data_IF_730419373622
#
_entry.id   IF_730419373622
#
_cell.length_a   1.000
_cell.length_b   1.000
_cell.length_c   1.000
_cell.angle_alpha   90.00
_cell.angle_beta   90.00
_cell.angle_gamma   90.00
#
_symmetry.space_group_name_H-M   'P 1'
#
loop_
_entity.id
_entity.type
_entity.pdbx_description
1 polymer ?
#
# COMPACT_ATOMS: atom_id res chain seq x y z
N UNK A 1 -1.15 -30.01 -51.01
CA UNK A 1 -2.37 -28.92 -50.92
C UNK A 1 -1.70 -27.45 -49.89
N UNK A 2 -0.67 -26.89 -50.72
CA UNK A 2 -0.49 -25.85 -50.61
C UNK A 2 -1.94 -24.04 -50.40
N UNK A 3 -1.45 -23.68 -49.30
CA UNK A 3 -2.16 -22.20 -50.10
C UNK A 3 -1.63 -21.02 -48.48
N UNK A 4 -1.07 -20.54 -48.90
CA UNK A 4 0.06 -19.59 -47.89
C UNK A 4 -0.66 -18.34 -47.44
N UNK A 5 -0.35 -17.48 -46.88
CA UNK A 5 -0.65 -16.25 -45.86
C UNK A 5 -1.74 -14.73 -46.36
N UNK A 6 -2.40 -14.24 -45.74
CA UNK A 6 -2.81 -13.20 -45.91
C UNK A 6 -2.28 -12.03 -45.34
N UNK A 7 -1.53 -11.19 -46.09
CA UNK A 7 -0.92 -9.80 -45.56
C UNK A 7 -2.02 -8.85 -45.83
N UNK A 8 -2.55 -7.98 -44.70
CA UNK A 8 -3.32 -7.16 -44.85
C UNK A 8 -2.23 -5.81 -44.16
N UNK A 9 -1.90 -4.93 -45.70
CA UNK A 9 -1.22 -3.29 -45.24
C UNK A 9 -2.58 -2.44 -45.40
N UNK A 10 -1.93 -1.47 -45.34
CA UNK A 10 -2.95 0.00 -45.77
C UNK A 10 -2.62 0.46 -44.23
N UNK A 11 -2.42 1.59 -43.48
CA UNK A 11 -1.93 2.92 -44.53
C UNK A 11 -1.67 3.85 -43.34
N UNK A 12 -0.59 4.59 -43.65
CA UNK A 12 -0.24 5.94 -42.49
C UNK A 12 -0.84 7.09 -43.51
N UNK A 13 -1.11 7.89 -42.86
CA UNK A 13 -1.87 9.28 -42.18
C UNK A 13 -0.51 10.43 -42.25
N UNK A 14 0.20 10.85 -42.88
CA UNK A 14 1.33 11.71 -42.09
C UNK A 14 0.66 13.63 -42.73
N UNK A 15 0.44 13.79 -41.40
CA UNK A 15 0.15 15.19 -41.56
C UNK A 15 1.93 16.12 -41.61
N UNK A 16 1.69 16.63 -42.95
CA UNK A 16 3.35 17.23 -43.08
C UNK A 16 3.88 18.39 -42.06
N UNK A 17 4.85 18.58 -41.91
CA UNK A 17 5.43 19.71 -41.62
C UNK A 17 6.82 20.28 -42.28
N UNK A 18 6.88 20.88 -43.16
CA UNK A 18 8.02 21.59 -43.47
C UNK A 18 9.14 21.70 -42.86
N UNK A 19 10.41 20.91 -43.23
CA UNK A 19 11.70 21.21 -43.19
C UNK A 19 12.81 20.99 -44.24
N UNK A 20 13.32 21.40 -44.91
CA UNK A 20 14.01 21.50 -46.12
C UNK A 20 15.80 21.01 -45.34
N UNK A 21 15.90 19.86 -45.05
CA UNK A 21 17.60 19.64 -45.25
C UNK A 21 18.09 18.14 -46.00
N UNK A 22 18.65 18.66 -47.16
CA UNK A 22 19.04 17.42 -47.71
C UNK A 22 19.71 16.91 -47.24
N UNK A 23 20.09 14.80 -46.91
CA UNK A 23 21.20 14.35 -46.35
C UNK A 23 20.46 12.76 -47.27
N UNK A 24 21.53 12.47 -47.95
CA UNK A 24 21.73 11.27 -48.83
C UNK A 24 22.46 10.46 -47.72
N UNK A 25 22.01 9.28 -47.80
CA UNK A 25 22.50 8.15 -46.79
C UNK A 25 22.11 6.84 -46.43
N UNK A 26 22.36 5.83 -47.47
CA UNK A 26 21.53 4.52 -47.21
C UNK A 26 21.88 3.96 -45.66
N UNK A 27 21.29 4.10 -44.78
CA UNK A 27 21.48 4.06 -43.51
C UNK A 27 20.85 2.29 -43.47
N UNK A 28 22.32 1.42 -43.50
CA UNK A 28 21.94 0.15 -42.67
C UNK A 28 21.56 -0.72 -41.40
N UNK A 29 20.73 -1.26 -41.50
CA UNK A 29 19.93 -1.77 -40.29
C UNK A 29 20.90 -1.63 -39.74
N UNK A 30 22.54 -2.06 -39.51
CA UNK A 30 23.35 -1.88 -38.65
C UNK A 30 23.43 -0.22 -37.61
N UNK A 31 23.42 0.94 -38.80
CA UNK A 31 23.24 2.28 -38.28
C UNK A 31 21.79 2.50 -37.65
N UNK A 32 20.79 1.63 -37.85
CA UNK A 32 19.65 2.05 -37.13
C UNK A 32 19.55 1.15 -35.43
N UNK A 33 20.73 0.47 -35.90
CA UNK A 33 20.77 -0.71 -34.52
C UNK A 33 21.68 -0.23 -33.48
N UNK A 34 22.63 0.50 -33.75
CA UNK A 34 23.11 1.58 -33.45
C UNK A 34 22.78 2.40 -32.74
N UNK A 35 22.11 3.13 -33.37
CA UNK A 35 20.90 4.40 -32.79
C UNK A 35 20.63 4.03 -31.77
N UNK A 36 19.76 3.15 -32.21
CA UNK A 36 18.48 2.45 -30.84
C UNK A 36 19.23 2.21 -30.30
N UNK A 37 20.89 1.54 -29.39
CA UNK A 37 21.65 1.30 -28.60
C UNK A 37 21.63 2.27 -27.73
N UNK A 38 22.27 3.53 -29.10
CA UNK A 38 22.76 5.09 -28.51
C UNK A 38 21.60 5.58 -27.68
N UNK A 39 20.41 5.54 -28.18
CA UNK A 39 19.02 6.22 -27.65
C UNK A 39 18.51 5.02 -26.86
N UNK A 40 19.07 4.21 -26.27
CA UNK A 40 18.79 3.44 -25.10
C UNK A 40 19.39 3.85 -23.78
N UNK A 41 18.79 5.17 -23.10
CA UNK A 41 19.28 5.68 -21.79
C UNK A 41 18.92 4.23 -20.73
N UNK A 42 20.57 4.47 -20.44
CA UNK A 42 20.90 2.93 -19.33
C UNK A 42 19.66 3.12 -18.33
N UNK A 43 18.31 2.41 -17.97
CA UNK A 43 18.15 2.38 -17.30
C UNK A 43 19.03 2.53 -15.81
N UNK A 44 19.38 3.15 -15.37
CA UNK A 44 19.95 3.24 -13.89
C UNK A 44 19.27 2.62 -13.47
N UNK A 45 19.37 1.29 -13.28
CA UNK A 45 18.95 0.57 -11.77
C UNK A 45 19.18 1.43 -10.48
N UNK A 46 18.51 2.56 -10.26
CA UNK A 46 18.28 2.68 -8.89
C UNK A 46 17.85 1.63 -8.38
N UNK A 47 18.76 0.91 -7.10
CA UNK A 47 18.11 -0.44 -6.96
C UNK A 47 16.78 -0.62 -6.64
N UNK A 48 16.05 -0.81 -6.46
CA UNK A 48 14.60 -1.31 -6.11
C UNK A 48 15.01 -1.71 -4.49
N UNK A 49 15.02 -0.58 -3.42
CA UNK A 49 15.20 -0.92 -2.54
C UNK A 49 14.20 -1.44 -1.87
N UNK A 50 14.66 -3.51 -1.69
CA UNK A 50 13.57 -3.69 -1.15
C UNK A 50 12.92 -3.21 0.10
N UNK A 51 11.81 -3.97 0.22
CA UNK A 51 10.90 -3.19 1.25
C UNK A 51 11.23 -4.19 2.36
N UNK A 52 11.65 -3.57 3.09
CA UNK A 52 12.18 -3.29 4.63
C UNK A 52 11.13 -4.94 5.12
N UNK A 53 9.78 -4.52 5.51
CA UNK A 53 8.52 -5.30 6.42
C UNK A 53 8.42 -6.30 5.05
N UNK A 54 8.88 -6.74 3.89
CA UNK A 54 8.75 -7.94 3.68
C UNK A 54 10.13 -9.19 4.06
N UNK A 55 10.69 -8.92 4.80
CA UNK A 55 11.19 -9.40 5.90
C UNK A 55 10.18 -9.95 7.51
N UNK A 56 9.25 -9.45 7.48
CA UNK A 56 8.40 -9.73 8.09
C UNK A 56 7.18 -11.47 8.15
N UNK A 57 6.88 -11.56 8.79
CA UNK A 57 5.49 -13.09 8.55
C UNK A 57 4.17 -12.84 9.37
N UNK A 58 3.85 -13.21 8.55
CA UNK A 58 2.48 -13.52 8.50
C UNK A 58 2.16 -14.27 9.91
N UNK A 59 1.04 -13.73 10.99
CA UNK A 59 1.02 -14.32 12.09
C UNK A 59 -0.21 -14.48 12.73
N UNK A 60 -0.23 -15.53 13.76
CA UNK A 60 -2.01 -15.77 13.99
C UNK A 60 -1.93 -14.88 15.41
N UNK A 61 -2.91 -13.70 15.35
CA UNK A 61 -2.74 -13.47 17.11
C UNK A 61 -4.08 -13.24 17.22
N UNK A 62 -4.42 -13.67 18.80
CA UNK A 62 -5.77 -14.00 19.33
C UNK A 62 -5.97 -12.61 20.51
N UNK A 63 -6.59 -11.72 19.54
CA UNK A 63 -7.11 -10.50 20.62
C UNK A 63 -8.67 -10.59 21.23
N UNK A 64 -9.39 -10.07 21.99
CA UNK A 64 -10.60 -10.21 22.90
C UNK A 64 -11.28 -9.31 22.18
N UNK A 65 -11.68 -9.35 20.94
CA UNK A 65 -12.46 -8.66 20.21
C UNK A 65 -13.99 -9.32 20.09
N UNK A 66 -15.08 -8.27 19.74
CA UNK A 66 -16.45 -8.79 19.04
C UNK A 66 -15.96 -9.22 17.51
N UNK A 67 -16.99 -9.35 16.93
CA UNK A 67 -17.19 -9.79 15.39
C UNK A 67 -16.59 -8.69 14.66
N UNK A 68 -16.97 -7.52 14.62
CA UNK A 68 -17.39 -6.13 13.61
C UNK A 68 -15.67 -5.96 13.65
N UNK A 69 -14.97 -5.77 14.69
CA UNK A 69 -13.39 -5.07 14.06
C UNK A 69 -12.58 -6.38 13.48
N UNK A 70 -13.12 -7.71 14.01
CA UNK A 70 -12.14 -8.64 12.99
C UNK A 70 -12.91 -8.67 11.91
N UNK A 71 -13.81 -8.59 11.35
CA UNK A 71 -14.57 -8.28 10.22
C UNK A 71 -13.64 -7.57 9.35
N UNK A 72 -13.74 -6.23 10.30
CA UNK A 72 -13.30 -5.23 9.45
C UNK A 72 -12.37 -5.10 8.99
N UNK A 73 -11.07 -5.75 10.29
CA UNK A 73 -9.63 -5.63 9.56
C UNK A 73 -9.50 -6.80 8.29
N UNK A 74 -9.87 -7.67 8.24
CA UNK A 74 -9.99 -8.49 6.88
C UNK A 74 -10.20 -7.81 6.19
N UNK A 75 -11.30 -7.34 5.61
CA UNK A 75 -11.82 -6.52 4.50
C UNK A 75 -10.66 -5.66 4.50
N UNK A 76 -10.39 -4.66 5.26
CA UNK A 76 -9.33 -3.30 4.84
C UNK A 76 -8.29 -3.60 4.81
N UNK A 77 -7.82 -5.28 5.27
CA UNK A 77 -6.33 -5.81 4.87
C UNK A 77 -6.36 -7.05 3.77
N UNK A 78 -7.20 -7.25 3.53
CA UNK A 78 -7.66 -8.99 3.03
C UNK A 78 -6.81 -9.94 3.90
N UNK A 79 -6.02 -10.00 4.85
CA UNK A 79 -6.18 -10.53 5.44
C UNK A 79 -6.84 -11.74 6.08
N UNK A 80 -6.34 -13.32 6.03
CA UNK A 80 -7.44 -14.37 6.77
C UNK A 80 -7.94 -13.84 8.66
N UNK A 81 -9.05 -14.27 8.40
CA UNK A 81 -9.81 -14.16 10.05
C UNK A 81 -10.23 -15.52 10.12
N UNK A 82 -10.83 -15.69 11.98
CA UNK A 82 -12.12 -16.55 11.85
C UNK A 82 -12.27 -16.11 12.96
N UNK A 83 -13.81 -15.41 13.11
CA UNK A 83 -14.81 -15.22 14.13
C UNK A 83 -14.82 -16.31 15.15
N UNK A 84 -15.16 -17.66 14.37
CA UNK A 84 -15.51 -18.86 15.31
C UNK A 84 -14.24 -19.24 16.09
N UNK A 85 -12.96 -19.15 15.55
CA UNK A 85 -11.83 -19.25 16.37
C UNK A 85 -11.26 -17.97 16.97
N UNK A 86 -11.80 -17.03 16.73
CA UNK A 86 -11.16 -15.76 17.83
C UNK A 86 -9.56 -15.19 17.39
N UNK A 87 -9.28 -15.90 15.62
CA UNK A 87 -7.98 -15.14 15.54
C UNK A 87 -8.13 -14.00 14.15
N UNK A 88 -6.82 -12.90 14.01
CA UNK A 88 -6.78 -12.13 13.18
C UNK A 88 -5.38 -12.69 12.39
N UNK A 89 -5.36 -13.09 11.17
CA UNK A 89 -3.59 -12.79 10.79
C UNK A 89 -3.37 -11.21 10.92
N UNK A 90 -1.92 -11.00 11.61
CA UNK A 90 -1.57 -9.85 11.32
C UNK A 90 0.32 -10.04 10.37
N UNK A 91 0.61 -9.36 10.12
CA UNK A 91 2.03 -9.35 9.69
C UNK A 91 3.00 -8.68 10.71
N UNK A 92 3.83 -9.49 11.39
CA UNK A 92 5.10 -9.06 12.30
C UNK A 92 5.93 -9.06 11.92
N UNK A 93 6.63 -7.57 11.82
CA UNK A 93 7.87 -7.35 11.48
C UNK A 93 8.19 -6.46 12.88
N UNK A 94 10.19 -6.97 12.98
CA UNK A 94 10.87 -6.52 14.21
C UNK A 94 10.05 -5.85 15.71
N UNK A 95 9.68 -7.26 15.60
CA UNK A 95 8.41 -7.43 17.14
C UNK A 95 7.03 -6.61 17.06
N UNK A 96 6.81 -5.93 16.04
CA UNK A 96 5.87 -4.93 15.78
C UNK A 96 4.71 -6.27 15.16
N UNK A 97 3.64 -6.20 15.97
CA UNK A 97 2.20 -6.41 15.02
C UNK A 97 1.89 -5.27 13.79
N UNK A 98 1.67 -5.70 12.67
CA UNK A 98 0.56 -4.69 11.72
C UNK A 98 -0.19 -5.57 11.45
N UNK A 99 -1.82 -4.43 11.34
CA UNK A 99 -3.14 -5.18 11.27
C UNK A 99 -2.78 -5.92 9.53
N UNK A 100 -1.98 -5.50 8.77
CA UNK A 100 -1.54 -5.51 7.11
C UNK A 100 -0.32 -5.02 6.66
N UNK A 101 -0.23 -5.85 5.65
CA UNK A 101 0.92 -5.15 4.82
C UNK A 101 0.56 -5.64 3.28
N UNK A 102 1.22 -5.20 2.65
CA UNK A 102 1.18 -4.59 1.00
C UNK A 102 2.13 -4.51 0.52
N UNK A 103 3.06 -5.73 -0.24
CA UNK A 103 4.27 -6.19 0.12
C UNK A 103 4.76 -4.33 -1.57
N UNK A 104 3.89 -4.58 -2.58
CA UNK A 104 4.42 -3.60 -4.02
C UNK A 104 3.91 -2.22 -3.75
N UNK A 105 3.38 -1.76 -2.25
CA UNK A 105 3.54 -0.44 -1.95
C UNK A 105 4.10 -0.15 -0.80
N UNK A 106 5.24 -1.13 -0.71
CA UNK A 106 5.70 -0.91 1.12
C UNK A 106 5.06 -0.31 2.42
N UNK A 107 3.77 -1.03 1.97
CA UNK A 107 2.69 -0.37 3.06
C UNK A 107 2.42 -1.39 3.86
N UNK A 108 2.50 -0.86 5.36
CA UNK A 108 1.63 -1.57 6.72
C UNK A 108 0.46 -0.49 7.10
N UNK A 109 -0.35 -1.70 7.27
CA UNK A 109 -1.47 -1.28 7.74
C UNK A 109 -2.08 -1.55 9.22
N UNK A 110 -2.95 -0.45 9.73
CA UNK A 110 -3.72 -0.52 10.67
C UNK A 110 -4.91 -0.40 10.81
N UNK A 111 -6.18 -1.18 11.11
CA UNK A 111 -7.12 -1.30 11.01
C UNK A 111 -8.74 -1.20 11.88
N UNK A 112 -8.62 -0.08 12.35
CA UNK A 112 -9.73 0.43 13.60
C UNK A 112 -10.90 0.58 13.27
N UNK A 113 -11.53 -0.75 13.48
CA UNK A 113 -12.68 -1.08 13.23
C UNK A 113 -14.05 -0.81 14.84
N UNK A 114 -15.15 -0.66 14.69
CA UNK A 114 -15.66 -0.81 15.87
C UNK A 114 -15.20 0.47 17.23
N UNK A 115 -15.04 1.30 17.34
CA UNK A 115 -14.49 2.33 18.19
C UNK A 115 -15.64 3.29 18.76
N UNK A 116 -16.22 3.58 17.68
CA UNK A 116 -16.94 4.48 17.70
C UNK A 116 -18.11 4.45 19.07
N UNK A 117 -18.69 2.77 19.55
CA UNK A 117 -18.76 2.85 20.33
C UNK A 117 -18.71 3.07 21.67
N UNK A 118 -17.26 3.32 21.95
CA UNK A 118 -16.77 3.63 23.22
C UNK A 118 -16.78 5.40 23.54
N UNK A 119 -17.26 5.80 22.54
CA UNK A 119 -17.24 7.41 22.57
C UNK A 119 -18.67 8.03 22.51
N UNK A 120 -19.44 7.52 21.42
CA UNK A 120 -20.57 7.89 21.19
C UNK A 120 -21.96 7.52 22.28
N UNK A 121 -22.03 6.75 23.58
CA UNK A 121 -22.42 6.39 24.31
C UNK A 121 -23.23 4.82 24.56
N UNK A 122 -22.69 4.56 23.48
CA UNK A 122 -23.43 3.05 22.73
C UNK A 122 -23.03 2.26 24.50
N UNK A 123 -21.62 2.30 24.69
CA UNK A 123 -21.39 1.45 25.88
C UNK A 123 -21.58 2.38 27.30
N UNK A 124 -22.43 2.44 27.87
CA UNK A 124 -22.46 3.18 28.90
C UNK A 124 -21.41 3.04 29.76
N UNK A 125 -20.85 4.54 30.09
CA UNK A 125 -19.88 4.88 31.07
C UNK A 125 -18.36 4.54 30.54
N UNK A 126 -18.28 3.82 28.88
CA UNK A 126 -17.11 3.32 28.41
C UNK A 126 -16.10 4.44 29.11
N UNK A 127 -15.95 5.43 29.16
CA UNK A 127 -14.55 6.54 29.52
C UNK A 127 -14.35 6.14 30.61
N UNK A 128 -15.08 5.46 31.73
CA UNK A 128 -14.27 5.31 33.14
C UNK A 128 -13.77 4.05 32.91
N UNK A 129 -13.65 3.01 32.58
CA UNK A 129 -13.29 1.83 32.16
C UNK A 129 -11.91 1.32 30.97
N UNK A 130 -12.72 2.25 29.71
CA UNK A 130 -12.08 1.63 28.05
C UNK A 130 -10.64 2.70 27.99
N UNK A 131 -9.81 1.75 28.26
CA UNK A 131 -7.94 2.38 28.00
C UNK A 131 -7.54 2.11 26.78
N UNK A 132 -8.75 1.52 25.73
CA UNK A 132 -8.07 1.47 24.45
C UNK A 132 -7.20 2.62 23.69
N UNK A 133 -7.55 4.17 23.65
CA UNK A 133 -7.40 5.25 22.94
C UNK A 133 -5.85 5.42 23.81
N UNK A 134 -5.75 5.33 24.92
CA UNK A 134 -4.35 5.07 25.71
C UNK A 134 -3.01 4.20 24.78
N UNK A 135 -3.43 2.93 25.15
CA UNK A 135 -3.19 1.55 24.20
C UNK A 135 -2.48 2.36 22.46
N UNK A 136 -3.50 2.31 21.92
CA UNK A 136 -3.82 2.73 20.42
C UNK A 136 -2.59 4.09 20.30
N UNK A 137 -2.72 5.21 20.62
CA UNK A 137 -1.84 6.33 21.13
C UNK A 137 -0.16 5.58 20.67
N UNK A 138 -0.04 4.50 22.12
CA UNK A 138 1.31 3.93 22.28
C UNK A 138 2.25 3.32 21.37
N UNK A 139 0.89 2.72 20.47
CA UNK A 139 0.83 1.62 19.62
C UNK A 139 1.78 2.42 18.03
N UNK A 140 0.79 3.79 17.71
CA UNK A 140 0.53 4.71 16.87
C UNK A 140 2.62 5.16 16.67
N UNK A 141 2.69 5.75 18.27
CA UNK A 141 4.04 6.10 18.32
C UNK A 141 5.30 4.86 17.82
N UNK A 142 5.13 3.80 18.21
CA UNK A 142 6.24 3.04 18.28
C UNK A 142 6.29 2.65 16.65
N UNK A 143 4.73 2.51 16.39
CA UNK A 143 4.96 2.03 14.63
C UNK A 143 5.68 2.86 13.82
N UNK A 144 5.75 5.00 14.00
CA UNK A 144 6.13 6.00 13.36
C UNK A 144 7.08 5.54 13.47
N UNK A 145 7.99 5.21 14.55
CA UNK A 145 9.36 5.42 15.07
C UNK A 145 10.08 4.33 14.11
N UNK A 146 9.45 3.26 14.32
CA UNK A 146 9.70 1.95 13.28
C UNK A 146 10.05 2.56 11.94
N UNK A 147 8.75 2.55 11.11
CA UNK A 147 8.66 2.92 9.85
C UNK A 147 9.84 4.23 9.27
N UNK A 148 9.47 5.47 10.16
CA UNK A 148 10.50 6.03 9.82
C UNK A 148 12.06 6.20 9.61
N UNK A 149 12.66 5.21 10.47
CA UNK A 149 13.76 4.74 10.17
C UNK A 149 13.97 3.77 9.57
N UNK A 150 12.96 3.04 8.33
CA UNK A 150 13.04 2.05 7.22
C UNK A 150 12.52 2.16 6.37
N UNK A 151 13.14 3.37 5.90
CA UNK A 151 12.67 3.51 4.16
C UNK A 151 12.66 2.34 3.13
N UNK A 152 12.37 2.32 2.08
CA UNK A 152 10.83 2.61 1.88
C UNK A 152 9.34 2.26 2.20
N UNK A 153 9.52 2.07 3.76
CA UNK A 153 8.24 1.59 4.34
C UNK A 153 7.51 2.78 4.75
N UNK A 154 5.99 2.43 4.48
CA UNK A 154 5.07 3.57 4.54
C UNK A 154 4.18 2.62 5.79
N UNK A 155 3.04 3.59 6.50
CA UNK A 155 2.06 3.53 7.18
C UNK A 155 0.48 4.06 6.99
N UNK A 156 -0.50 3.04 6.85
CA UNK A 156 -1.64 3.99 7.08
C UNK A 156 -2.55 3.26 7.70
N UNK A 157 -3.17 3.94 8.57
CA UNK A 157 -4.32 3.93 9.62
C UNK A 157 -5.94 4.23 9.10
N UNK A 158 -6.57 2.98 8.80
CA UNK A 158 -7.95 3.22 8.39
C UNK A 158 -9.04 2.93 9.58
N UNK A 159 -9.54 3.61 9.83
CA UNK A 159 -10.65 3.83 10.39
C UNK A 159 -12.07 3.49 10.15
N UNK A 160 -13.05 2.92 10.52
CA UNK A 160 -14.58 2.55 9.77
C UNK A 160 -15.39 3.44 10.32
N UNK A 161 -15.21 4.20 11.38
CA UNK A 161 -15.89 5.36 11.92
C UNK A 161 -15.17 6.96 12.39
N UNK A 162 -15.74 7.81 11.87
CA UNK A 162 -15.07 9.07 12.37
C UNK A 162 -15.01 9.67 13.61
N UNK A 163 -15.64 9.31 14.80
CA UNK A 163 -15.50 9.96 16.09
C UNK A 163 -13.92 9.40 16.70
N UNK A 164 -13.58 7.78 16.15
CA UNK A 164 -12.52 7.09 16.58
C UNK A 164 -10.89 8.31 15.84
N UNK A 165 -11.29 8.13 14.47
CA UNK A 165 -10.55 9.25 13.99
C UNK A 165 -10.35 10.53 14.48
N UNK A 166 -11.21 10.77 14.73
CA UNK A 166 -11.72 12.56 15.32
C UNK A 166 -10.35 12.09 16.43
N UNK A 167 -10.58 11.80 17.25
CA UNK A 167 -9.86 11.07 18.97
C UNK A 167 -8.49 11.21 18.44
N UNK A 168 -7.98 10.71 17.44
CA UNK A 168 -6.38 10.35 16.81
C UNK A 168 -6.21 11.12 16.30
N UNK A 169 -6.85 11.85 15.37
CA UNK A 169 -6.38 12.37 14.55
C UNK A 169 -5.05 13.83 14.45
N UNK A 170 -5.51 14.42 16.08
CA UNK A 170 -4.20 15.04 16.04
C UNK A 170 -3.05 14.11 16.67
N UNK A 171 -2.93 13.13 17.50
CA UNK A 171 -1.65 12.46 17.55
C UNK A 171 -0.96 11.66 15.86
N UNK A 172 -1.79 11.48 15.55
CA UNK A 172 -1.28 10.48 13.95
C UNK A 172 -1.11 11.76 12.77
N UNK A 173 -1.60 12.67 13.05
CA UNK A 173 -0.94 14.11 12.03
C UNK A 173 0.62 14.57 13.25
N UNK A 174 0.62 14.21 13.95
CA UNK A 174 1.92 14.85 15.00
C UNK A 174 2.94 13.95 14.54
N UNK A 175 2.33 12.49 14.67
CA UNK A 175 3.46 11.15 13.96
C UNK A 175 3.42 11.24 12.53
N UNK A 176 3.12 12.05 11.99
CA UNK A 176 3.07 12.01 10.07
C UNK A 176 2.22 10.84 9.59
N UNK A 177 1.59 10.34 10.51
CA UNK A 177 0.64 9.11 9.97
C UNK A 177 -0.55 9.30 9.35
N UNK A 178 -0.55 9.27 7.69
CA UNK A 178 -1.69 9.29 7.14
C UNK A 178 -2.96 8.20 7.48
N UNK A 179 -4.15 8.93 7.74
CA UNK A 179 -5.37 7.83 7.63
C UNK A 179 -6.82 8.69 7.45
N UNK A 180 -7.45 7.66 7.17
CA UNK A 180 -8.53 7.84 5.96
C UNK A 180 -9.72 7.31 7.33
N UNK A 181 -11.24 7.79 6.97
CA UNK A 181 -12.39 6.96 7.54
C UNK A 181 -12.87 6.37 6.42
N UNK A 182 -12.94 4.79 6.73
CA UNK A 182 -13.19 3.84 5.57
C UNK A 182 -14.24 2.97 5.74
N UNK A 183 -15.56 3.23 6.10
CA UNK A 183 -16.50 2.35 6.76
C UNK A 183 -16.56 1.10 5.67
#
# INVERSE_FOLDING_TARGET
MEFGPLLMRIGAALLGGAGTTSLSGDATDDDIEARASAHAVPRTAERCERCPPESGLAVKRFHSMNAAPREYQGRITGRPYSVAEGWSEEWAWLNIDFDGFVPGQCLLQEAKGNYDQFLDGSIPAAYKFFKGFESMEAAAEKQASLVRAKPPTHLMWYFQTPLAQSRMMLTLRHLGIPSIVHP
#
